data_IF_915589510639
#
_entry.id   IF_915589510639
#
_cell.length_a   1.000
_cell.length_b   1.000
_cell.length_c   1.000
_cell.angle_alpha   90.00
_cell.angle_beta   90.00
_cell.angle_gamma   90.00
#
_symmetry.space_group_name_H-M   'P 1'
#
loop_
_entity.id
_entity.type
_entity.pdbx_description
1 polymer ?
#
# COMPACT_ATOMS: atom_id res chain seq x y z
N UNK A 1 35.24 -27.09 34.51
CA UNK A 1 35.51 -25.85 33.15
C UNK A 1 35.28 -26.70 31.69
N UNK A 2 34.54 -27.25 31.61
CA UNK A 2 34.52 -28.32 30.04
C UNK A 2 33.08 -27.58 29.53
N UNK A 3 32.08 -27.09 30.39
CA UNK A 3 31.05 -26.57 29.73
C UNK A 3 30.73 -25.54 28.92
N UNK A 4 32.13 -24.71 28.92
CA UNK A 4 32.10 -23.53 28.15
C UNK A 4 32.82 -23.38 27.01
N UNK A 5 33.40 -24.89 26.62
CA UNK A 5 34.07 -24.99 24.94
C UNK A 5 33.20 -25.25 23.98
N UNK A 6 32.39 -26.19 24.44
CA UNK A 6 31.25 -25.96 23.18
C UNK A 6 30.87 -25.02 22.71
N UNK A 7 30.35 -23.99 23.55
CA UNK A 7 29.77 -22.98 22.44
C UNK A 7 30.97 -22.19 21.99
N UNK A 8 32.07 -21.95 22.49
CA UNK A 8 33.24 -21.54 21.96
C UNK A 8 33.60 -22.29 20.47
N UNK A 9 33.53 -23.28 20.66
CA UNK A 9 33.74 -24.16 18.89
C UNK A 9 32.91 -24.10 18.11
N UNK A 10 31.62 -23.67 18.42
CA UNK A 10 30.02 -23.80 17.94
C UNK A 10 30.26 -22.41 17.18
N UNK A 11 30.91 -20.86 17.97
CA UNK A 11 31.01 -19.89 17.90
C UNK A 11 32.07 -19.40 16.60
N UNK A 12 33.13 -20.49 16.67
CA UNK A 12 34.31 -20.09 15.29
C UNK A 12 33.85 -20.95 14.31
N UNK A 13 33.36 -22.22 14.66
CA UNK A 13 32.61 -22.79 13.18
C UNK A 13 31.72 -22.38 12.73
N UNK A 14 30.59 -21.47 13.29
CA UNK A 14 29.44 -20.92 12.56
C UNK A 14 30.14 -19.69 12.00
N UNK A 15 31.02 -19.10 12.33
CA UNK A 15 31.04 -18.12 11.18
C UNK A 15 32.21 -17.73 10.11
N UNK A 16 33.38 -19.06 10.61
CA UNK A 16 33.98 -19.88 9.40
C UNK A 16 33.33 -20.26 8.83
N UNK A 17 31.66 -20.78 8.38
CA UNK A 17 31.03 -21.73 7.78
C UNK A 17 29.97 -20.56 6.75
N UNK A 18 29.99 -19.29 7.71
CA UNK A 18 28.83 -17.87 7.12
C UNK A 18 29.68 -17.30 6.23
N UNK A 19 30.94 -16.73 6.90
CA UNK A 19 31.53 -15.87 6.02
C UNK A 19 31.89 -16.31 4.72
N UNK A 20 32.61 -17.83 4.05
CA UNK A 20 32.97 -18.00 2.93
C UNK A 20 32.12 -18.22 2.07
N UNK A 21 31.22 -17.81 1.55
CA UNK A 21 29.86 -18.78 1.09
C UNK A 21 29.72 -17.50 -0.04
N UNK A 22 29.56 -16.00 0.55
CA UNK A 22 29.30 -15.05 0.17
C UNK A 22 30.06 -14.92 -0.97
N UNK A 23 31.37 -14.62 -0.68
CA UNK A 23 32.75 -14.20 -1.90
C UNK A 23 32.61 -15.54 -2.78
N UNK A 24 32.21 -16.32 -2.72
CA UNK A 24 32.60 -17.26 -3.93
C UNK A 24 31.31 -17.02 -5.44
N UNK A 25 30.37 -16.92 -4.81
CA UNK A 25 29.14 -16.41 -5.61
C UNK A 25 29.00 -14.72 -6.21
N UNK A 26 30.20 -14.10 -6.05
CA UNK A 26 29.94 -12.68 -6.60
C UNK A 26 31.37 -12.29 -7.84
N UNK A 27 31.71 -14.15 -8.34
CA UNK A 27 32.41 -13.63 -9.39
C UNK A 27 32.26 -14.51 -11.02
N UNK A 28 31.28 -14.76 -10.84
CA UNK A 28 30.44 -14.81 -12.64
C UNK A 28 29.88 -13.54 -13.12
N UNK A 29 31.21 -13.16 -13.81
CA UNK A 29 30.77 -11.78 -15.11
C UNK A 29 31.56 -12.89 -16.06
N UNK A 30 30.59 -12.52 -17.02
CA UNK A 30 30.96 -12.15 -18.41
C UNK A 30 30.18 -11.13 -19.31
N UNK A 31 31.33 -10.41 -19.67
CA UNK A 31 30.94 -8.83 -20.32
C UNK A 31 30.56 -9.44 -21.92
N UNK A 32 29.60 -8.31 -22.60
CA UNK A 32 30.15 -7.52 -24.09
C UNK A 32 29.28 -6.48 -24.15
N UNK A 33 29.80 -5.35 -24.18
CA UNK A 33 29.55 -3.91 -24.90
C UNK A 33 30.65 -4.28 -26.04
N UNK A 34 29.84 -4.31 -27.15
CA UNK A 34 29.87 -3.57 -28.51
C UNK A 34 28.67 -3.28 -30.12
N UNK A 35 28.60 -2.76 -30.88
CA UNK A 35 28.56 -1.29 -30.84
C UNK A 35 27.92 -0.81 -32.07
N UNK A 36 27.95 0.59 -31.86
CA UNK A 36 27.31 1.58 -33.43
C UNK A 36 26.09 1.89 -33.61
N UNK A 37 25.44 2.83 -33.89
CA UNK A 37 25.67 3.98 -34.35
C UNK A 37 24.46 4.59 -35.31
N UNK A 38 23.96 5.66 -35.13
CA UNK A 38 22.87 6.54 -35.58
C UNK A 38 22.53 6.37 -37.77
N UNK A 39 21.09 6.63 -37.61
CA UNK A 39 20.77 7.53 -38.09
C UNK A 39 19.56 6.87 -39.27
N UNK A 40 18.39 8.04 -39.42
CA UNK A 40 18.12 8.65 -40.35
C UNK A 40 16.67 9.01 -39.65
N UNK A 41 16.56 10.83 -39.56
CA UNK A 41 15.36 11.74 -39.18
C UNK A 41 14.37 11.39 -40.63
N UNK A 42 13.27 11.62 -40.46
CA UNK A 42 12.43 12.31 -41.41
C UNK A 42 11.56 13.22 -40.68
N UNK A 43 11.27 14.37 -40.76
CA UNK A 43 10.55 15.46 -40.45
C UNK A 43 9.01 15.42 -41.41
N UNK A 44 8.10 15.80 -40.74
CA UNK A 44 6.64 16.14 -41.27
C UNK A 44 6.14 14.47 -41.58
N UNK A 45 4.62 14.20 -41.23
CA UNK A 45 3.91 14.96 -40.68
C UNK A 45 2.07 13.97 -40.82
N UNK A 46 1.67 13.45 -40.39
CA UNK A 46 0.34 14.01 -40.19
C UNK A 46 -0.38 13.12 -38.98
N UNK A 47 -1.61 13.50 -38.63
CA UNK A 47 -2.44 13.29 -37.05
C UNK A 47 -3.02 11.56 -37.25
N UNK A 48 -2.83 11.65 -36.16
CA UNK A 48 -3.68 10.37 -35.63
C UNK A 48 -3.65 10.52 -34.51
N UNK A 49 -5.16 10.34 -33.32
CA UNK A 49 -5.42 10.27 -32.27
C UNK A 49 -4.54 9.40 -31.23
N UNK A 50 -4.16 10.04 -30.64
CA UNK A 50 -3.39 9.12 -29.18
C UNK A 50 -4.26 8.97 -28.19
N UNK A 51 -5.03 8.06 -28.76
CA UNK A 51 -6.21 7.75 -27.80
C UNK A 51 -5.08 6.24 -27.08
N UNK A 52 -4.09 6.68 -26.44
CA UNK A 52 -3.78 5.86 -25.80
C UNK A 52 -4.42 5.42 -24.06
N UNK A 53 -5.55 4.48 -24.34
CA UNK A 53 -6.03 4.43 -23.10
C UNK A 53 -4.76 3.42 -22.60
N UNK A 54 -4.11 3.84 -21.80
CA UNK A 54 -3.16 3.89 -20.77
C UNK A 54 -4.21 2.38 -19.91
N UNK A 55 -3.99 0.78 -20.59
CA UNK A 55 -4.60 -0.20 -19.90
C UNK A 55 -4.29 -0.34 -18.51
N UNK A 56 -4.41 -0.06 -17.42
CA UNK A 56 -4.23 -0.44 -16.14
C UNK A 56 -3.87 -1.64 -16.02
N UNK A 57 -2.28 -1.85 -16.04
CA UNK A 57 -1.86 -3.81 -16.33
C UNK A 57 -2.58 -3.69 -14.54
N UNK A 58 -3.77 -4.58 -14.56
CA UNK A 58 -4.09 -5.33 -13.47
C UNK A 58 -2.77 -6.41 -12.96
N UNK A 59 -2.73 -5.33 -11.94
CA UNK A 59 -1.33 -6.28 -11.00
C UNK A 59 -1.74 -7.64 -10.66
N UNK A 60 -0.82 -8.49 -11.09
CA UNK A 60 -1.58 -9.96 -10.68
C UNK A 60 -1.95 -10.09 -9.41
N UNK A 61 -3.13 -10.77 -9.18
CA UNK A 61 -3.55 -10.83 -8.00
C UNK A 61 -2.41 -11.94 -6.97
N UNK A 62 -1.75 -10.86 -5.65
CA UNK A 62 -1.04 -11.61 -4.71
C UNK A 62 -1.60 -12.92 -4.52
N UNK A 63 -1.01 -14.22 -4.08
CA UNK A 63 -1.37 -15.43 -3.26
C UNK A 63 -2.18 -15.20 -2.44
N UNK A 64 -2.86 -16.05 -2.07
CA UNK A 64 -3.58 -15.85 -0.21
C UNK A 64 -2.49 -16.08 0.19
N UNK A 65 -1.81 -16.85 -0.22
CA UNK A 65 -0.27 -17.34 1.29
C UNK A 65 0.70 -16.07 1.46
N UNK A 66 0.68 -14.80 0.43
CA UNK A 66 1.85 -14.15 0.53
C UNK A 66 0.73 -13.25 0.55
N UNK A 67 -0.21 -12.77 1.31
CA UNK A 67 -1.12 -11.81 2.18
C UNK A 67 -1.28 -11.67 3.66
N UNK A 68 -1.01 -11.09 4.05
CA UNK A 68 -0.86 -10.31 5.16
C UNK A 68 -2.06 -8.90 6.10
N UNK A 69 -2.62 -9.01 6.74
CA UNK A 69 -3.20 -8.01 7.07
C UNK A 69 -3.09 -6.90 8.40
N UNK A 70 -2.68 -5.66 8.23
CA UNK A 70 -2.77 -4.80 9.27
C UNK A 70 -3.95 -4.01 9.85
N UNK A 71 -4.24 -4.39 10.91
CA UNK A 71 -5.53 -3.63 11.66
C UNK A 71 -4.97 -2.41 11.70
N UNK A 72 -5.59 -1.19 11.86
CA UNK A 72 -5.40 0.25 11.99
C UNK A 72 -5.77 0.29 13.80
N UNK A 73 -4.76 0.80 14.10
CA UNK A 73 -4.91 1.24 15.31
C UNK A 73 -6.46 2.33 15.91
N UNK A 74 -7.50 2.18 16.90
CA UNK A 74 -8.22 2.51 17.10
C UNK A 74 -9.18 2.94 15.90
N UNK A 75 -10.11 3.82 15.82
CA UNK A 75 -11.56 3.93 14.90
C UNK A 75 -11.03 5.32 14.31
N UNK A 76 -11.89 5.82 13.30
CA UNK A 76 -11.39 6.51 12.53
C UNK A 76 -12.98 7.65 12.65
N UNK A 77 -12.81 8.74 12.86
CA UNK A 77 -14.04 9.45 13.75
C UNK A 77 -14.56 10.39 12.24
N UNK A 78 -15.38 10.82 11.65
CA UNK A 78 -15.85 11.92 10.46
C UNK A 78 -17.06 12.44 10.84
N UNK A 79 -17.20 13.69 10.88
CA UNK A 79 -18.16 14.43 11.08
C UNK A 79 -18.97 14.68 9.63
N UNK A 80 -20.17 14.42 9.43
CA UNK A 80 -21.11 15.09 8.76
C UNK A 80 -21.99 16.17 8.70
N UNK A 81 -21.10 16.97 7.70
CA UNK A 81 -21.61 18.04 7.66
C UNK A 81 -23.12 18.36 6.66
N UNK A 82 -23.83 18.97 7.42
CA UNK A 82 -25.02 19.22 6.31
C UNK A 82 -25.66 20.73 6.98
N UNK A 83 -25.91 21.45 6.22
CA UNK A 83 -26.31 23.05 6.65
C UNK A 83 -25.65 23.73 7.81
N UNK A 84 -24.17 23.67 7.70
CA UNK A 84 -23.15 24.20 8.87
C UNK A 84 -23.36 23.85 10.18
N UNK A 85 -24.30 22.54 10.18
CA UNK A 85 -24.43 21.81 11.38
C UNK A 85 -23.58 20.28 11.57
N UNK A 86 -23.27 19.42 12.13
CA UNK A 86 -23.06 18.35 12.39
C UNK A 86 -24.40 18.01 12.39
N UNK A 87 -24.70 17.10 10.71
CA UNK A 87 -25.80 15.60 11.09
C UNK A 87 -25.63 14.63 11.44
N UNK A 88 -24.57 13.97 11.43
CA UNK A 88 -24.18 12.59 11.56
C UNK A 88 -22.58 12.62 12.15
N UNK A 89 -22.33 11.38 12.75
CA UNK A 89 -21.26 11.16 13.47
C UNK A 89 -20.69 9.64 13.20
N UNK A 90 -19.93 9.71 11.43
CA UNK A 90 -18.97 8.39 10.74
C UNK A 90 -18.34 7.72 11.98
N UNK A 91 -17.93 6.44 12.01
CA UNK A 91 -17.24 5.83 13.01
C UNK A 91 -16.84 4.21 12.23
N UNK A 92 -15.69 4.25 11.81
CA UNK A 92 -14.69 3.62 10.95
C UNK A 92 -13.52 2.67 11.14
N UNK A 93 -13.26 1.26 11.32
CA UNK A 93 -12.61 0.35 11.53
C UNK A 93 -11.97 0.32 10.30
N UNK A 94 -10.67 0.71 9.89
CA UNK A 94 -9.96 0.10 9.09
C UNK A 94 -8.90 -1.35 9.02
N UNK A 95 -8.51 -1.98 8.20
CA UNK A 95 -7.49 -3.18 7.88
C UNK A 95 -6.57 -2.71 6.60
N UNK A 96 -5.52 -2.81 6.25
CA UNK A 96 -4.56 -2.82 5.44
C UNK A 96 -4.19 -4.08 4.90
N UNK A 97 -4.49 -4.73 3.67
CA UNK A 97 -4.14 -5.89 2.92
C UNK A 97 -2.29 -5.52 2.49
N UNK A 98 -1.55 -6.35 3.02
CA UNK A 98 -0.05 -6.01 2.26
C UNK A 98 0.62 -7.56 2.36
N UNK A 99 2.05 -7.50 1.54
CA UNK A 99 2.17 -8.75 1.63
C UNK A 99 2.85 -9.05 2.70
N UNK A 100 3.79 -10.66 3.18
CA UNK A 100 3.97 -11.26 4.12
C UNK A 100 5.06 -10.08 4.76
N UNK A 101 4.99 -10.40 6.26
CA UNK A 101 6.41 -9.48 6.32
C UNK A 101 5.75 -7.71 6.49
N UNK A 102 5.33 -7.22 5.81
CA UNK A 102 4.80 -6.08 5.65
C UNK A 102 4.00 -4.95 6.89
N UNK A 103 3.63 -5.92 7.65
CA UNK A 103 2.45 -5.47 8.60
C UNK A 103 3.74 -4.56 9.15
N UNK A 104 4.67 -4.41 9.88
CA UNK A 104 5.70 -3.98 10.54
C UNK A 104 6.01 -2.11 9.92
N UNK A 105 5.80 -2.41 8.66
CA UNK A 105 5.84 -0.93 7.88
C UNK A 105 4.77 -0.14 8.07
N UNK A 106 3.66 -0.72 8.09
CA UNK A 106 2.22 -0.55 8.20
C UNK A 106 1.78 0.49 9.76
N UNK A 107 2.83 -0.46 10.33
CA UNK A 107 2.60 -0.03 11.95
C UNK A 107 4.10 1.67 12.50
N UNK A 108 4.80 1.09 11.55
CA UNK A 108 6.04 2.56 11.61
C UNK A 108 5.46 3.79 10.75
N UNK A 109 4.56 3.74 9.11
CA UNK A 109 4.30 4.76 9.06
C UNK A 109 2.47 5.01 9.38
N UNK A 110 2.18 4.22 10.34
CA UNK A 110 0.35 4.56 10.79
C UNK A 110 0.44 5.80 10.62
N UNK A 111 0.96 6.74 11.44
CA UNK A 111 0.66 8.55 11.69
C UNK A 111 0.84 8.59 10.62
N UNK A 112 1.43 8.52 8.87
CA UNK A 112 0.77 8.98 7.67
C UNK A 112 -0.52 8.50 7.16
N UNK A 113 -0.30 7.93 7.08
CA UNK A 113 -1.42 6.52 6.15
C UNK A 113 -2.86 6.93 7.38
N UNK A 114 -3.13 7.46 8.58
CA UNK A 114 -3.79 7.53 9.45
C UNK A 114 -3.88 9.36 8.79
N UNK A 115 -3.77 10.05 8.52
CA UNK A 115 -3.66 11.50 8.41
C UNK A 115 -4.09 11.46 7.00
N UNK A 116 -3.53 10.67 5.85
CA UNK A 116 -4.04 10.70 4.02
C UNK A 116 -5.88 10.13 4.62
N UNK A 117 -5.80 9.05 5.48
CA UNK A 117 -7.62 8.29 5.37
C UNK A 117 -8.32 9.13 6.16
N UNK A 118 -8.06 9.91 7.15
CA UNK A 118 -8.86 11.20 7.12
C UNK A 118 -9.04 12.29 6.88
N UNK A 119 -7.83 12.83 5.70
CA UNK A 119 -8.72 13.31 4.71
C UNK A 119 -9.40 12.89 3.32
N UNK A 120 -8.95 11.69 3.32
CA UNK A 120 -10.09 10.97 2.17
C UNK A 120 -11.28 10.63 2.55
N UNK A 121 -11.83 10.38 3.76
CA UNK A 121 -12.89 10.60 4.60
C UNK A 121 -13.56 11.88 4.49
N UNK A 122 -12.54 12.80 4.83
CA UNK A 122 -13.50 14.09 5.23
C UNK A 122 -13.57 14.59 3.77
N UNK A 123 -13.09 14.76 2.67
CA UNK A 123 -13.19 14.84 1.21
C UNK A 123 -14.66 14.01 1.14
N UNK A 124 -14.37 12.54 0.82
CA UNK A 124 -15.77 11.83 1.00
C UNK A 124 -17.14 12.51 1.33
N UNK A 125 -17.03 13.10 3.08
CA UNK A 125 -18.34 13.13 3.65
C UNK A 125 -18.41 14.78 2.87
N UNK A 126 -17.54 15.59 2.29
CA UNK A 126 -17.78 16.60 2.01
C UNK A 126 -18.80 16.92 0.66
N UNK A 127 -18.38 15.66 -0.12
CA UNK A 127 -19.17 15.15 -1.68
C UNK A 127 -20.38 14.79 -1.20
N UNK A 128 -21.04 14.16 0.23
CA UNK A 128 -22.24 13.78 0.84
C UNK A 128 -22.14 12.46 0.37
N UNK A 129 -20.58 11.33 0.35
CA UNK A 129 -21.10 9.83 -0.01
C UNK A 129 -21.48 9.35 1.41
N UNK A 130 -21.53 10.44 1.99
CA UNK A 130 -22.15 9.27 3.76
C UNK A 130 -23.51 9.60 3.58
N UNK A 131 -24.22 10.79 3.05
CA UNK A 131 -25.46 10.59 3.15
C UNK A 131 -27.10 9.82 2.30
N UNK A 132 -27.91 10.03 2.56
CA UNK A 132 -28.61 8.54 2.05
C UNK A 132 -28.19 7.09 2.54
N UNK A 133 -28.43 6.63 1.44
CA UNK A 133 -28.07 5.19 1.19
C UNK A 133 -26.24 5.56 1.32
N UNK A 134 -25.65 5.54 2.37
CA UNK A 134 -24.17 6.00 2.13
C UNK A 134 -23.42 4.07 2.33
N UNK A 135 -24.42 3.63 2.61
CA UNK A 135 -23.77 2.05 2.25
C UNK A 135 -23.67 1.39 0.90
N UNK A 136 -24.34 2.05 -0.03
CA UNK A 136 -24.87 1.83 -1.23
C UNK A 136 -23.40 1.11 -2.21
N UNK A 137 -23.16 0.36 -2.79
CA UNK A 137 -21.84 -0.66 -3.49
C UNK A 137 -21.21 0.72 -3.95
N UNK A 138 -22.22 1.33 -4.99
CA UNK A 138 -20.97 2.75 -5.73
C UNK A 138 -20.81 3.38 -4.91
N UNK A 139 -21.08 4.24 -3.73
CA UNK A 139 -20.53 4.74 -2.67
C UNK A 139 -18.95 4.40 -1.94
N UNK A 140 -19.37 2.99 -1.94
CA UNK A 140 -18.49 2.05 -1.12
C UNK A 140 -17.34 1.63 -1.82
N UNK A 141 -17.57 1.67 -2.97
CA UNK A 141 -16.56 1.29 -4.06
C UNK A 141 -15.49 2.26 -4.20
N UNK A 142 -16.19 4.23 -4.33
CA UNK A 142 -15.48 5.45 -4.80
C UNK A 142 -14.73 5.66 -3.10
N UNK A 143 -15.26 4.87 -2.03
CA UNK A 143 -14.85 5.30 -0.38
C UNK A 143 -13.09 4.50 -0.84
N UNK A 144 -13.50 3.10 -0.65
CA UNK A 144 -12.33 2.28 -0.99
C UNK A 144 -10.88 2.48 -1.93
N UNK A 145 -11.76 3.03 -3.14
CA UNK A 145 -10.57 2.87 -3.88
C UNK A 145 -9.64 4.14 -4.05
N UNK A 146 -10.51 5.50 -3.76
CA UNK A 146 -9.80 6.44 -2.59
C UNK A 146 -8.88 6.30 -1.46
N UNK A 147 -9.22 5.74 -0.88
CA UNK A 147 -8.19 5.10 0.38
C UNK A 147 -7.28 4.46 -0.06
N UNK A 148 -7.28 3.26 -1.22
CA UNK A 148 -6.44 2.38 -1.90
C UNK A 148 -5.50 3.47 -2.13
N UNK A 149 -5.93 4.16 -3.16
CA UNK A 149 -4.60 4.95 -3.86
C UNK A 149 -3.75 5.33 -2.48
N UNK A 150 -4.40 6.33 -1.60
CA UNK A 150 -3.88 7.26 -1.19
C UNK A 150 -3.16 6.45 0.22
N UNK A 151 -3.39 4.88 0.28
CA UNK A 151 -2.70 4.06 0.73
C UNK A 151 -1.52 3.67 0.35
N UNK A 152 -1.38 3.44 -1.43
CA UNK A 152 -0.31 3.21 -2.12
C UNK A 152 0.52 4.38 -2.41
N UNK A 153 -0.29 5.84 -2.39
CA UNK A 153 0.55 6.65 -2.14
C UNK A 153 1.80 7.05 -1.16
N UNK A 154 1.28 6.48 -0.03
CA UNK A 154 2.28 6.98 1.39
C UNK A 154 3.12 5.67 1.62
N UNK A 155 2.55 4.28 0.88
CA UNK A 155 3.19 3.33 1.36
C UNK A 155 4.20 2.93 -0.13
N UNK A 156 3.90 3.58 -1.20
CA UNK A 156 4.93 3.76 -2.56
C UNK A 156 4.58 2.05 -3.37
N UNK A 157 3.35 2.36 -3.34
CA UNK A 157 3.70 0.58 -3.82
C UNK A 157 2.89 -0.54 -2.87
N UNK A 158 3.23 -0.39 -1.66
CA UNK A 158 2.95 -2.10 -0.82
C UNK A 158 1.64 -2.27 -0.33
N UNK A 159 0.73 -1.74 -0.27
CA UNK A 159 -0.43 -1.60 -0.22
C UNK A 159 -0.98 -2.48 -1.09
N UNK A 160 -1.87 -3.84 -0.84
CA UNK A 160 -2.97 -4.39 -1.79
C UNK A 160 -4.04 -3.84 -2.15
N UNK A 161 -4.43 -3.99 -0.77
CA UNK A 161 -5.75 -3.29 -0.75
C UNK A 161 -6.13 -3.06 0.54
N UNK A 162 -7.61 -1.90 0.82
CA UNK A 162 -8.07 -1.49 1.72
C UNK A 162 -9.32 -1.34 2.59
N UNK A 163 -9.42 -2.30 3.50
CA UNK A 163 -10.61 -3.33 4.17
C UNK A 163 -11.15 -2.05 5.04
N UNK A 164 -12.41 -2.19 4.60
CA UNK A 164 -13.10 -1.45 5.47
C UNK A 164 -13.88 -2.55 6.51
N UNK A 165 -13.40 -2.55 7.68
CA UNK A 165 -13.73 -3.69 8.61
C UNK A 165 -15.15 -3.96 9.46
N UNK A 166 -15.22 -2.17 9.86
CA UNK A 166 -16.71 -1.71 10.43
C UNK A 166 -16.86 -0.47 10.12
N UNK A 167 -18.23 -0.22 9.97
CA UNK A 167 -18.90 1.44 9.91
C UNK A 167 -20.00 1.63 10.89
N UNK A 168 -20.17 2.76 11.12
CA UNK A 168 -21.24 3.06 12.27
C UNK A 168 -21.36 4.59 11.23
N UNK A 169 -22.90 4.95 11.78
CA UNK A 169 -23.01 5.89 11.49
C UNK A 169 -24.27 6.09 12.61
N UNK A 170 -23.92 7.65 13.33
CA UNK A 170 -24.54 7.87 14.52
C UNK A 170 -25.33 9.47 13.77
N UNK A 171 -26.70 9.74 13.69
CA UNK A 171 -27.31 10.61 13.56
C UNK A 171 -27.25 11.56 14.65
N UNK A 172 -26.64 12.93 14.86
CA UNK A 172 -27.15 13.74 16.05
C UNK A 172 -29.07 13.87 15.97
N UNK A 173 -29.51 13.53 16.87
CA UNK A 173 -31.37 13.77 17.07
C UNK A 173 -30.84 14.96 17.63
N UNK A 174 -31.75 15.54 16.74
CA UNK A 174 -32.46 16.73 17.34
C UNK A 174 -33.34 16.81 18.65
#
# INVERSE_FOLDING_TARGET
MKKLLLPLILMIVGTAAGGGVGMFLMNAEDPDETMLVETSGNPCGDEHDSDEMMAEEASDPVPLEQREYARMSNQFIVPVILNDKVAAMMVMSLSLEVEVGGQEAVFSHEPRLRDAFLQVMFDHANMGGFNGAFTSTANMRLLRNSLQEAADRVMLGHISDVLIVDIVRQDVTN
#
